data_IF_412601606047
#
_entry.id   IF_412601606047
#
_cell.length_a   1.000
_cell.length_b   1.000
_cell.length_c   1.000
_cell.angle_alpha   90.00
_cell.angle_beta   90.00
_cell.angle_gamma   90.00
#
_symmetry.space_group_name_H-M   'P 1'
#
loop_
_entity.id
_entity.type
_entity.pdbx_description
1 polymer ?
#
# COMPACT_ATOMS: atom_id res chain seq x y z
N UNK A 1 -14.00 -9.08 15.96
CA UNK A 1 -13.77 -7.70 14.63
C UNK A 1 -12.91 -6.38 15.32
N UNK A 2 -11.81 -5.55 14.93
CA UNK A 2 -11.08 -4.70 15.69
C UNK A 2 -11.76 -4.02 14.34
N UNK A 3 -12.13 -3.74 13.45
CA UNK A 3 -11.97 -2.84 11.93
C UNK A 3 -13.67 -2.16 11.82
N UNK A 4 -14.79 -3.07 12.69
CA UNK A 4 -16.05 -2.87 12.81
C UNK A 4 -16.41 -2.30 14.52
N UNK A 5 -16.10 -1.61 15.18
CA UNK A 5 -16.76 -0.73 15.91
C UNK A 5 -17.99 0.09 15.77
N UNK A 6 -18.90 0.58 16.93
CA UNK A 6 -19.87 1.65 16.39
C UNK A 6 -19.75 2.74 16.61
N UNK A 7 -18.14 3.26 16.83
CA UNK A 7 -17.47 4.47 16.74
C UNK A 7 -17.50 4.71 15.44
N UNK A 8 -16.62 3.67 14.97
CA UNK A 8 -16.45 3.76 13.63
C UNK A 8 -17.09 3.93 12.56
N UNK A 9 -18.37 2.95 12.59
CA UNK A 9 -19.44 3.22 12.00
C UNK A 9 -20.11 4.58 11.94
N UNK A 10 -20.37 5.17 13.30
CA UNK A 10 -20.62 6.91 13.21
C UNK A 10 -19.67 7.47 13.35
N UNK A 11 -18.41 7.65 12.75
CA UNK A 11 -17.28 8.74 12.08
C UNK A 11 -17.89 8.49 11.23
N UNK A 12 -17.94 7.03 9.95
CA UNK A 12 -18.01 7.08 8.44
C UNK A 12 -19.57 7.78 8.28
N UNK A 13 -20.00 7.22 8.84
CA UNK A 13 -21.51 7.86 8.24
C UNK A 13 -21.40 9.74 8.18
N UNK A 14 -21.17 10.13 9.47
CA UNK A 14 -21.06 11.60 9.44
C UNK A 14 -20.16 12.32 8.76
N UNK A 15 -18.51 11.15 8.15
CA UNK A 15 -18.01 11.97 7.10
C UNK A 15 -18.29 11.45 5.56
N UNK A 16 -19.40 10.82 5.16
CA UNK A 16 -20.00 9.95 3.98
C UNK A 16 -19.32 9.13 3.50
N UNK A 17 -18.50 8.40 4.48
CA UNK A 17 -17.90 7.06 3.63
C UNK A 17 -18.77 5.93 3.82
N UNK A 18 -18.74 5.45 2.72
CA UNK A 18 -19.13 4.18 2.54
C UNK A 18 -17.93 2.70 2.67
N UNK A 19 -18.77 1.92 3.19
CA UNK A 19 -18.01 0.55 2.78
C UNK A 19 -18.58 -0.21 1.58
N UNK A 20 -17.56 -1.00 1.26
CA UNK A 20 -17.15 -1.92 -0.01
C UNK A 20 -17.17 -3.19 0.58
N UNK A 21 -18.24 -4.45 1.10
CA UNK A 21 -17.95 -5.32 1.63
C UNK A 21 -17.38 -6.52 0.21
N UNK A 22 -16.58 -7.15 0.25
CA UNK A 22 -15.59 -7.36 -0.46
C UNK A 22 -15.92 -9.51 -0.07
N UNK A 23 -16.08 -9.92 -0.95
CA UNK A 23 -16.70 -11.77 -1.00
C UNK A 23 -15.45 -12.30 -0.29
N UNK A 24 -15.45 -13.31 0.92
CA UNK A 24 -14.77 -13.55 1.75
C UNK A 24 -13.68 -14.53 0.82
N UNK A 25 -12.23 -14.52 1.14
CA UNK A 25 -11.26 -14.83 0.09
C UNK A 25 -10.79 -14.57 -0.89
N UNK A 26 -11.34 -13.42 -1.53
CA UNK A 26 -11.48 -12.85 -2.82
C UNK A 26 -10.68 -11.62 -2.60
N UNK A 27 -9.46 -11.42 -1.90
CA UNK A 27 -8.40 -10.45 -1.59
C UNK A 27 -7.68 -10.16 -2.73
N UNK A 28 -7.38 -11.22 -3.35
CA UNK A 28 -6.31 -11.49 -4.53
C UNK A 28 -7.25 -10.69 -5.86
N UNK A 29 -8.28 -10.58 -5.77
CA UNK A 29 -9.33 -10.28 -6.69
C UNK A 29 -9.90 -8.56 -6.60
N UNK A 30 -10.41 -8.83 -5.61
CA UNK A 30 -11.13 -7.33 -5.21
C UNK A 30 -11.17 -6.51 -4.33
N UNK A 31 -9.26 -6.74 -3.50
CA UNK A 31 -8.61 -5.35 -2.78
C UNK A 31 -7.92 -5.14 -3.36
N UNK A 32 -8.12 -3.52 -4.21
CA UNK A 32 -7.23 -2.45 -5.08
C UNK A 32 -5.77 -2.70 -4.31
N UNK A 33 -5.61 -2.39 -2.99
CA UNK A 33 -4.25 -2.31 -2.43
C UNK A 33 -3.77 -3.43 -2.56
N UNK A 34 -4.24 -4.72 -2.61
CA UNK A 34 -3.63 -6.18 -3.07
C UNK A 34 -3.32 -6.56 -4.22
N UNK A 35 -4.16 -6.15 -4.94
CA UNK A 35 -4.35 -6.50 -6.63
C UNK A 35 -3.38 -5.14 -7.48
N UNK A 36 -2.93 -3.71 -7.00
CA UNK A 36 -2.12 -2.95 -7.76
C UNK A 36 -1.35 -2.00 -7.32
N UNK A 37 -1.09 -2.47 -5.30
CA UNK A 37 -0.54 -1.40 -5.02
C UNK A 37 0.56 -2.07 -3.84
N UNK A 38 0.79 -3.19 -3.46
CA UNK A 38 1.60 -4.02 -2.82
C UNK A 38 2.72 -4.06 -3.75
N UNK A 39 2.47 -4.65 -4.77
CA UNK A 39 3.45 -5.16 -5.74
C UNK A 39 4.83 -4.07 -6.40
N UNK A 40 4.12 -3.16 -6.28
CA UNK A 40 5.17 -2.25 -6.75
C UNK A 40 5.77 -2.11 -5.63
N UNK A 41 5.34 -1.32 -4.32
CA UNK A 41 5.81 -1.04 -2.90
C UNK A 41 6.97 -2.25 -2.55
N UNK A 42 6.27 -3.52 -2.43
CA UNK A 42 7.26 -4.62 -2.29
C UNK A 42 8.71 -4.58 -3.45
N UNK A 43 8.72 -4.35 -4.65
CA UNK A 43 9.57 -4.36 -5.60
C UNK A 43 10.65 -3.52 -5.20
N UNK A 44 10.01 -2.21 -5.07
CA UNK A 44 10.81 -0.61 -4.80
C UNK A 44 11.69 -1.15 -3.60
N UNK A 45 10.47 -1.61 -2.69
CA UNK A 45 11.56 -1.79 -1.05
C UNK A 45 12.65 -2.58 -1.58
N UNK A 46 12.74 -3.60 -1.99
CA UNK A 46 13.69 -4.54 -1.93
C UNK A 46 14.62 -4.38 -2.39
N UNK A 47 14.76 -3.37 -3.77
CA UNK A 47 15.41 -2.35 -4.90
C UNK A 47 16.62 -1.59 -4.21
N UNK A 48 15.98 -0.93 -2.83
CA UNK A 48 16.26 0.16 -2.12
C UNK A 48 17.21 -0.44 -0.99
N UNK A 49 16.49 -1.61 -0.39
CA UNK A 49 17.38 -2.69 0.24
C UNK A 49 18.96 -3.23 0.34
N UNK A 50 18.36 -3.94 -1.15
CA UNK A 50 19.53 -4.46 -2.22
C UNK A 50 20.30 -3.56 -2.24
N UNK A 51 20.34 -2.18 -2.78
CA UNK A 51 21.19 -0.95 -2.78
C UNK A 51 21.67 -0.43 -1.79
N UNK A 52 21.74 -0.56 -0.44
CA UNK A 52 21.84 -0.08 0.39
C UNK A 52 22.68 -0.93 1.46
N UNK A 53 22.61 -2.28 1.24
CA UNK A 53 23.67 -3.37 1.50
C UNK A 53 24.33 -4.01 0.82
N UNK A 54 24.54 -3.53 -0.09
CA UNK A 54 26.47 -3.41 -0.88
C UNK A 54 26.57 -2.13 -1.38
N UNK A 55 25.88 -1.42 -0.06
CA UNK A 55 26.51 -0.22 -0.39
C UNK A 55 27.27 0.85 1.36
N UNK A 56 26.31 1.46 1.76
CA UNK A 56 26.32 1.76 3.09
C UNK A 56 26.47 0.31 4.17
N UNK A 57 25.47 -0.53 3.89
CA UNK A 57 25.11 -1.36 4.72
C UNK A 57 26.13 -3.00 4.20
N UNK A 58 27.11 -2.48 3.94
CA UNK A 58 27.95 -3.51 3.55
C UNK A 58 28.27 -4.86 4.42
N UNK A 59 29.04 -4.25 5.95
CA UNK A 59 29.20 -5.02 7.20
C UNK A 59 28.09 -4.87 8.21
N UNK A 60 26.91 -4.55 7.86
CA UNK A 60 25.82 -4.11 8.41
C UNK A 60 24.62 -5.63 8.45
N UNK A 61 24.66 -6.39 9.81
CA UNK A 61 23.84 -7.41 9.51
C UNK A 61 22.39 -7.00 9.47
N UNK A 62 21.75 -6.28 10.06
CA UNK A 62 20.38 -5.55 10.37
C UNK A 62 19.90 -4.13 9.97
N UNK A 63 19.19 -3.66 9.34
CA UNK A 63 19.19 -2.43 9.00
C UNK A 63 18.37 -1.33 10.40
N UNK A 64 19.45 -0.86 10.80
CA UNK A 64 19.58 0.18 11.91
C UNK A 64 18.37 1.03 11.98
N UNK A 65 17.86 1.05 13.32
CA UNK A 65 16.73 2.16 13.35
C UNK A 65 16.84 3.46 12.52
N UNK A 66 17.69 3.94 12.59
CA UNK A 66 18.11 5.41 11.98
C UNK A 66 18.01 5.80 10.86
N UNK A 67 18.29 4.45 10.21
CA UNK A 67 18.61 4.11 8.80
C UNK A 67 17.08 4.38 7.95
N UNK A 68 16.35 3.56 8.86
CA UNK A 68 14.73 2.74 8.29
C UNK A 68 14.14 4.48 7.40
N UNK A 69 13.84 5.58 8.77
CA UNK A 69 13.45 6.41 8.11
C UNK A 69 14.06 7.27 6.65
N UNK A 70 15.03 6.86 6.58
CA UNK A 70 15.85 8.08 5.32
C UNK A 70 15.37 6.65 4.04
N UNK A 71 15.94 5.38 4.11
CA UNK A 71 14.99 4.55 3.73
C UNK A 71 13.63 4.42 2.94
N UNK A 72 12.71 4.47 4.22
CA UNK A 72 11.02 4.57 3.64
C UNK A 72 10.89 6.36 2.88
N UNK A 73 11.54 6.90 3.37
CA UNK A 73 11.26 8.27 2.54
C UNK A 73 11.67 8.12 1.24
N UNK A 74 12.73 7.68 0.99
CA UNK A 74 13.17 7.32 -0.81
C UNK A 74 12.08 6.23 -1.18
N UNK A 75 11.29 5.23 -0.56
CA UNK A 75 10.08 4.40 -1.00
C UNK A 75 8.92 5.64 -1.36
N UNK A 76 9.02 6.57 -0.17
CA UNK A 76 7.79 7.38 -0.76
C UNK A 76 8.10 8.26 -1.96
N UNK A 77 8.98 8.37 -2.12
CA UNK A 77 9.62 9.26 -3.61
C UNK A 77 9.41 8.71 -4.32
N UNK A 78 9.87 7.39 -4.42
CA UNK A 78 9.68 6.82 -5.97
C UNK A 78 8.39 6.04 -6.16
N UNK A 79 7.33 6.14 -4.68
CA UNK A 79 5.99 5.29 -5.57
C UNK A 79 5.22 6.56 -5.92
N UNK A 80 5.46 7.95 -5.55
CA UNK A 80 4.29 9.35 -5.95
C UNK A 80 4.69 9.27 -7.74
N UNK A 81 5.90 8.57 -8.78
CA UNK A 81 5.59 9.05 -9.98
C UNK A 81 4.40 8.62 -10.27
N UNK A 82 4.07 7.11 -9.77
CA UNK A 82 3.37 5.99 -10.14
C UNK A 82 1.76 6.04 -9.68
N UNK A 83 1.99 6.85 -8.19
CA UNK A 83 0.71 6.56 -7.34
C UNK A 83 -0.72 6.61 -7.88
N UNK A 84 -0.77 7.53 -8.39
CA UNK A 84 -2.32 8.14 -8.95
C UNK A 84 -2.98 6.97 -10.09
N UNK A 85 -2.05 6.76 -10.86
CA UNK A 85 -2.30 5.74 -12.32
C UNK A 85 -2.48 4.62 -11.65
N UNK A 86 -1.54 3.52 -10.62
CA UNK A 86 -1.46 2.50 -9.32
C UNK A 86 -2.86 2.41 -8.98
N UNK A 87 -3.21 3.73 -8.42
CA UNK A 87 -4.23 3.60 -7.86
C UNK A 87 -5.86 3.75 -8.67
N UNK A 88 -5.93 4.42 -9.65
CA UNK A 88 -6.97 4.24 -10.78
C UNK A 88 -7.03 2.80 -11.51
N UNK A 89 -5.75 2.20 -12.04
CA UNK A 89 -5.62 0.89 -12.28
C UNK A 89 -6.16 -0.17 -11.09
N UNK A 90 -5.78 -0.37 -9.45
CA UNK A 90 -6.35 -0.90 -9.28
C UNK A 90 -8.02 -1.06 -8.57
N UNK A 91 -8.31 0.11 -8.90
CA UNK A 91 -9.92 0.43 -8.47
C UNK A 91 -10.58 -0.26 -9.64
N UNK A 92 -10.22 -0.03 -11.00
CA UNK A 92 -10.68 -0.73 -11.85
C UNK A 92 -10.34 -2.09 -11.99
N UNK A 93 -9.33 -2.94 -11.76
CA UNK A 93 -9.00 -3.90 -12.13
C UNK A 93 -9.80 -5.30 -11.44
N UNK A 94 -10.22 -4.27 -9.71
CA UNK A 94 -11.50 -4.88 -9.03
C UNK A 94 -12.29 -4.78 -9.18
N UNK A 95 -13.09 -4.04 -10.36
CA UNK A 95 -14.45 -3.47 -10.50
C UNK A 95 -15.32 -2.65 -9.77
N UNK A 96 -14.43 -2.18 -8.97
CA UNK A 96 -14.77 -0.67 -8.39
C UNK A 96 -14.67 0.65 -9.02
N UNK A 97 -15.57 0.45 -10.46
CA UNK A 97 -14.92 1.41 -11.04
C UNK A 97 -16.61 2.28 -11.51
N UNK A 98 -17.46 3.20 -12.34
CA UNK A 98 -18.17 3.40 -12.42
C UNK A 98 -18.61 2.76 -13.72
N UNK A 99 -19.79 2.03 -13.60
CA UNK A 99 -20.98 1.97 -15.15
C UNK A 99 -20.74 3.07 -16.24
N UNK A 100 -20.33 3.04 -17.09
CA UNK A 100 -20.51 4.02 -18.41
C UNK A 100 -21.62 4.00 -18.75
#
# INVERSE_FOLDING_TARGET
>A
SSHFSTEVLKKSRLNQILFVCLPANTTHLTQPLDVAFYGPVKKIWRSILEQWRITAGRNIESLPKETFPKLLKKLMLELENNKVKNILAGFAATGIKPFS
#
